data_IF_286483715006
#
_entry.id   IF_286483715006
#
_cell.length_a   1.000
_cell.length_b   1.000
_cell.length_c   1.000
_cell.angle_alpha   90.00
_cell.angle_beta   90.00
_cell.angle_gamma   90.00
#
_symmetry.space_group_name_H-M   'P 1'
#
loop_
_entity.id
_entity.type
_entity.pdbx_description
1 polymer ?
#
# COMPACT_ATOMS: atom_id res chain seq x y z
N UNK A 1 -5.45 2.31 4.08
CA UNK A 1 -4.41 3.03 3.96
C UNK A 1 -3.36 1.48 3.37
N UNK A 2 -3.15 1.76 1.93
CA UNK A 2 -2.01 0.59 1.34
C UNK A 2 -0.80 1.39 1.74
N UNK A 3 0.29 0.34 2.07
CA UNK A 3 1.90 0.76 2.24
C UNK A 3 2.46 0.09 1.07
N UNK A 4 3.27 0.67 1.06
CA UNK A 4 4.44 -0.02 -0.64
C UNK A 4 5.78 0.19 0.07
N UNK A 5 6.79 1.03 -0.52
CA UNK A 5 7.89 1.33 -0.02
C UNK A 5 8.33 2.30 1.06
N UNK A 6 6.90 3.17 1.04
CA UNK A 6 6.85 4.26 2.21
C UNK A 6 6.51 3.95 3.50
N UNK A 7 7.42 2.76 4.51
CA UNK A 7 6.93 2.25 5.60
C UNK A 7 7.05 3.39 6.39
N UNK A 8 6.40 4.50 6.51
CA UNK A 8 6.51 5.52 7.43
C UNK A 8 4.98 6.27 7.95
N UNK A 9 5.17 6.42 9.18
CA UNK A 9 4.01 7.29 9.73
C UNK A 9 4.18 8.60 9.69
N UNK A 10 5.36 9.18 10.22
CA UNK A 10 5.09 10.60 9.81
C UNK A 10 5.88 11.30 8.18
N UNK A 11 5.08 12.18 8.11
CA UNK A 11 5.23 12.42 6.85
C UNK A 11 4.37 11.59 5.60
N UNK A 12 3.59 11.10 5.49
CA UNK A 12 2.71 10.07 4.62
C UNK A 12 1.89 11.14 4.35
N UNK A 13 1.93 11.92 3.11
CA UNK A 13 0.19 12.08 2.33
C UNK A 13 -0.89 11.61 2.26
N UNK A 14 -1.00 10.03 2.30
CA UNK A 14 -1.86 9.08 1.67
C UNK A 14 -2.28 9.12 3.35
N UNK A 15 -1.54 8.78 4.50
CA UNK A 15 -2.04 8.30 5.63
C UNK A 15 -2.55 9.69 6.47
N UNK A 16 -2.36 10.95 6.48
CA UNK A 16 -2.94 11.72 6.73
C UNK A 16 -4.19 12.23 6.59
N UNK A 17 -4.12 11.90 4.95
CA UNK A 17 -5.92 11.54 4.03
C UNK A 17 -6.64 10.93 4.67
N UNK A 18 -6.15 9.81 5.24
CA UNK A 18 -7.18 8.40 5.84
C UNK A 18 -7.32 9.23 7.03
N UNK A 19 -6.32 8.72 7.73
CA UNK A 19 -6.69 9.56 8.87
C UNK A 19 -7.78 10.71 9.22
N UNK A 20 -7.96 11.68 8.31
CA UNK A 20 -8.51 12.84 8.07
C UNK A 20 -10.12 12.63 7.78
N UNK A 21 -10.82 11.91 6.54
CA UNK A 21 -11.57 11.36 6.21
C UNK A 21 -12.13 10.64 6.48
N UNK A 22 -12.24 9.57 7.40
CA UNK A 22 -12.00 8.16 7.56
C UNK A 22 -12.37 7.84 9.09
N UNK A 23 -13.25 7.85 9.89
CA UNK A 23 -14.07 6.89 11.24
C UNK A 23 -12.60 6.16 11.75
N UNK A 24 -12.78 5.21 10.65
CA UNK A 24 -11.61 4.34 10.84
C UNK A 24 -10.77 3.92 10.07
N UNK A 25 -9.39 3.12 10.40
CA UNK A 25 -8.32 3.36 9.31
C UNK A 25 -7.50 1.73 9.34
N UNK A 26 -7.27 1.37 8.82
CA UNK A 26 -6.78 -0.25 8.40
C UNK A 26 -5.35 0.35 7.62
N UNK A 27 -4.40 -0.68 8.27
CA UNK A 27 -3.35 -0.76 7.31
C UNK A 27 -2.84 -1.86 7.10
N UNK A 28 -2.69 -1.72 5.22
CA UNK A 28 -2.38 -3.51 4.78
C UNK A 28 -1.12 -2.73 3.56
N UNK A 29 -0.27 -3.91 4.35
CA UNK A 29 0.82 -3.79 3.26
C UNK A 29 1.14 -5.40 2.79
N UNK A 30 1.34 -5.65 1.65
CA UNK A 30 1.23 -6.35 0.28
C UNK A 30 2.59 -6.59 -0.02
N UNK A 31 3.36 -8.37 0.50
CA UNK A 31 4.33 -8.64 0.54
C UNK A 31 4.62 -9.38 -0.91
N UNK A 32 5.10 -9.71 -1.90
CA UNK A 32 5.27 -10.42 -2.83
C UNK A 32 6.90 -11.04 -3.14
N UNK A 33 7.05 -12.39 -2.27
CA UNK A 33 8.14 -13.25 -1.96
C UNK A 33 9.04 -13.76 -3.30
N UNK A 34 7.63 -14.19 -3.88
CA UNK A 34 8.19 -15.01 -5.17
C UNK A 34 9.21 -14.15 -6.36
N UNK A 35 8.36 -12.62 -6.06
CA UNK A 35 9.21 -11.94 -7.36
C UNK A 35 10.11 -11.52 -6.74
N UNK A 36 10.43 -10.87 -4.95
CA UNK A 36 11.94 -11.46 -4.75
C UNK A 36 12.72 -12.00 -4.79
N UNK A 37 12.60 -13.16 -4.99
CA UNK A 37 13.64 -14.42 -5.50
C UNK A 37 13.92 -14.29 -6.70
N UNK A 38 12.76 -13.86 -7.78
CA UNK A 38 13.32 -13.67 -9.24
C UNK A 38 13.87 -12.00 -9.73
N UNK A 39 13.74 -11.41 -8.93
CA UNK A 39 14.76 -10.13 -9.17
C UNK A 39 15.82 -9.94 -8.45
N UNK A 40 15.83 -10.90 -7.37
CA UNK A 40 17.41 -11.42 -6.99
C UNK A 40 17.66 -10.09 -5.93
N UNK A 41 16.65 -9.34 -5.19
CA UNK A 41 16.93 -9.16 -4.09
C UNK A 41 17.72 -9.76 -2.77
N UNK A 42 18.47 -8.58 -2.83
CA UNK A 42 19.66 -9.33 -1.58
C UNK A 42 18.59 -9.90 -0.71
N UNK A 43 18.53 -11.22 0.13
CA UNK A 43 18.54 -11.56 1.54
C UNK A 43 17.96 -10.35 2.37
N UNK A 44 19.49 -9.67 2.59
CA UNK A 44 19.10 -8.73 3.88
C UNK A 44 18.32 -7.18 3.45
N UNK A 45 17.83 -7.23 2.35
CA UNK A 45 16.68 -6.05 1.92
C UNK A 45 15.17 -6.43 2.17
N UNK A 46 14.98 -8.09 2.28
CA UNK A 46 14.23 -8.54 2.71
C UNK A 46 13.96 -8.90 4.02
N UNK A 47 15.47 -8.83 5.19
CA UNK A 47 15.18 -9.14 6.62
C UNK A 47 15.10 -7.73 6.82
N UNK A 48 15.47 -6.55 6.09
CA UNK A 48 15.34 -4.57 6.58
C UNK A 48 13.86 -4.39 6.73
N UNK A 49 12.84 -5.48 5.61
CA UNK A 49 11.27 -4.55 5.24
C UNK A 49 11.09 -5.14 6.18
N UNK A 50 11.26 -6.33 6.94
CA UNK A 50 10.55 -7.09 8.03
C UNK A 50 10.97 -6.56 9.14
N UNK A 51 11.59 -6.26 9.40
CA UNK A 51 12.28 -5.46 10.72
C UNK A 51 11.50 -3.39 10.10
N UNK A 52 11.44 -3.13 9.18
CA UNK A 52 10.67 -2.10 8.96
C UNK A 52 9.17 -2.11 9.40
N UNK A 53 8.79 -3.29 8.88
CA UNK A 53 7.21 -3.59 9.12
C UNK A 53 6.61 -3.90 10.79
N UNK A 54 7.80 -4.60 11.96
CA UNK A 54 7.40 -4.92 13.12
C UNK A 54 7.79 -3.13 13.47
N UNK A 55 8.97 -1.66 13.48
CA UNK A 55 8.32 -0.87 13.76
C UNK A 55 7.33 0.18 13.25
N UNK A 56 7.01 0.07 12.12
CA UNK A 56 5.84 0.48 11.41
C UNK A 56 4.07 -0.20 12.27
N UNK A 57 4.39 -1.08 12.27
CA UNK A 57 3.27 -2.15 13.02
C UNK A 57 3.37 -0.95 14.63
N UNK A 58 3.93 -1.14 15.41
CA UNK A 58 4.53 -0.06 16.43
C UNK A 58 3.69 1.04 16.64
N UNK A 59 4.16 1.58 15.44
CA UNK A 59 4.24 3.29 15.37
C UNK A 59 2.08 3.52 14.95
N UNK A 60 1.72 2.48 14.62
CA UNK A 60 0.25 2.19 14.03
C UNK A 60 -0.38 2.14 14.61
N UNK A 61 0.34 1.05 16.21
CA UNK A 61 -0.74 0.31 17.03
C UNK A 61 -0.82 2.12 18.07
N UNK A 62 0.13 2.77 18.23
CA UNK A 62 0.18 3.80 18.80
C UNK A 62 -1.28 4.84 18.35
N UNK A 63 -1.15 4.80 17.23
CA UNK A 63 -2.38 5.73 16.71
C UNK A 63 -3.51 5.00 16.63
N UNK A 64 -3.74 3.73 17.09
CA UNK A 64 -4.82 2.79 17.23
C UNK A 64 -5.42 2.27 15.57
N UNK A 65 -3.77 2.07 14.79
CA UNK A 65 -4.35 1.78 13.12
C UNK A 65 -3.79 0.34 13.07
N UNK A 66 -4.73 -0.92 13.00
CA UNK A 66 -3.96 -2.46 13.05
C UNK A 66 -3.35 -2.29 11.61
N UNK A 67 -2.58 -2.84 11.40
CA UNK A 67 -1.12 -3.77 10.48
C UNK A 67 -1.76 -4.83 10.07
N UNK A 68 -2.32 -5.27 8.41
CA UNK A 68 -2.32 -6.50 8.31
C UNK A 68 -0.83 -6.50 7.46
N UNK A 69 -0.42 -7.55 7.17
CA UNK A 69 0.64 -8.25 6.16
C UNK A 69 -0.02 -9.43 5.24
N UNK A 70 -0.45 -9.12 4.51
CA UNK A 70 -0.79 -10.05 3.04
C UNK A 70 0.73 -10.76 2.46
N UNK A 71 0.68 -11.95 2.27
CA UNK A 71 1.36 -12.30 1.31
C UNK A 71 0.34 -13.17 -0.08
N UNK A 72 1.10 -12.59 -1.18
CA UNK A 72 0.53 -13.00 -2.54
C UNK A 72 1.89 -13.54 -3.75
N UNK A 73 1.21 -14.05 -4.44
CA UNK A 73 2.44 -14.88 -5.31
C UNK A 73 3.16 -14.00 -5.97
N UNK A 74 1.98 -12.84 -6.89
CA UNK A 74 2.52 -11.87 -7.69
C UNK A 74 1.86 -10.62 -7.81
N UNK A 75 2.26 -9.84 -8.75
CA UNK A 75 1.51 -8.40 -8.61
C UNK A 75 0.09 -8.45 -8.96
N UNK A 76 -0.33 -9.66 -10.37
CA UNK A 76 -1.39 -9.82 -10.92
C UNK A 76 -2.44 -10.22 -9.42
N UNK A 77 -2.12 -10.91 -8.37
CA UNK A 77 -2.80 -11.19 -7.38
C UNK A 77 -2.74 -10.34 -6.23
N UNK A 78 -2.33 -8.76 -6.72
CA UNK A 78 -2.88 -7.52 -6.02
C UNK A 78 -3.77 -6.86 -5.90
N UNK A 79 -4.15 -7.45 -6.82
CA UNK A 79 -6.12 -6.39 -6.50
C UNK A 79 -7.27 -7.30 -6.15
N UNK A 80 -6.68 -8.54 -6.32
CA UNK A 80 -7.63 -9.84 -5.75
C UNK A 80 -7.60 -9.33 -4.52
N UNK A 81 -6.74 -9.51 -3.72
CA UNK A 81 -6.03 -9.85 -2.52
C UNK A 81 -6.57 -8.14 -1.76
N UNK A 82 -6.37 -7.22 -2.25
CA UNK A 82 -6.51 -5.97 -1.73
C UNK A 82 -8.27 -5.94 -1.76
N UNK A 83 -8.81 -5.83 -2.46
CA UNK A 83 -10.19 -6.42 -2.48
C UNK A 83 -11.09 -7.73 -1.36
N UNK A 84 -10.38 -7.97 -1.38
CA UNK A 84 -11.10 -9.34 -0.36
C UNK A 84 -10.95 -9.02 0.77
N UNK A 85 -9.80 -8.01 1.09
CA UNK A 85 -9.39 -7.48 2.15
C UNK A 85 -9.98 -6.59 2.43
N UNK A 86 -10.51 -5.43 1.50
CA UNK A 86 -11.45 -4.35 1.64
C UNK A 86 -13.10 -5.07 1.99
N UNK A 87 -13.12 -6.16 1.24
CA UNK A 87 -14.71 -6.73 1.41
C UNK A 87 -14.76 -6.95 2.79
N UNK A 88 -13.77 -8.30 3.65
CA UNK A 88 -13.90 -8.81 5.13
C UNK A 88 -13.63 -7.37 6.00
N UNK A 89 -13.00 -6.38 5.78
CA UNK A 89 -12.56 -5.55 6.69
C UNK A 89 -14.51 -4.28 6.20
N UNK A 90 -15.15 -4.35 5.57
CA UNK A 90 -15.99 -3.26 5.08
C UNK A 90 -15.72 -2.16 4.54
N UNK A 91 -14.49 -2.22 3.80
CA UNK A 91 -13.71 -0.92 3.77
C UNK A 91 -14.22 -0.15 2.46
N UNK A 92 -14.69 0.80 2.32
CA UNK A 92 -15.00 1.64 1.25
C UNK A 92 -14.33 2.71 0.34
N UNK A 93 -13.30 2.77 1.00
CA UNK A 93 -12.09 3.80 0.52
C UNK A 93 -10.62 3.38 0.93
N UNK A 94 -9.39 3.21 0.01
CA UNK A 94 -8.21 2.39 -0.43
C UNK A 94 -7.75 4.08 -0.81
N UNK A 95 -6.26 4.50 0.06
CA UNK A 95 -5.62 5.30 -0.49
C UNK A 95 -4.06 4.79 -0.21
N UNK A 96 -3.50 5.14 -1.35
CA UNK A 96 -2.14 4.95 -1.30
C UNK A 96 -1.17 6.35 -1.97
N UNK A 97 0.29 6.00 -1.56
CA UNK A 97 0.90 7.09 -2.22
C UNK A 97 2.01 6.55 -3.70
N UNK A 98 1.21 7.17 -4.51
CA UNK A 98 2.30 6.74 -5.89
C UNK A 98 3.37 6.43 -6.24
N UNK A 99 3.52 5.37 -7.01
CA UNK A 99 5.12 4.21 -7.40
C UNK A 99 5.38 4.69 -8.96
N UNK A 100 6.33 5.57 -9.46
CA UNK A 100 6.50 5.45 -10.61
C UNK A 100 7.08 4.79 -11.40
N UNK A 101 7.55 3.60 -11.08
CA UNK A 101 8.28 2.58 -11.99
C UNK A 101 7.33 1.78 -12.38
N UNK A 102 7.09 1.23 -13.72
CA UNK A 102 5.98 1.08 -14.97
C UNK A 102 5.59 -0.15 -14.49
N UNK A 103 5.94 -1.09 -13.62
CA UNK A 103 5.04 -2.20 -13.17
C UNK A 103 4.22 -2.03 -12.00
N UNK A 104 4.75 -1.30 -11.09
CA UNK A 104 4.08 -0.57 -9.96
C UNK A 104 2.73 0.82 -10.33
N UNK A 105 2.82 1.22 -11.71
CA UNK A 105 1.93 2.43 -12.50
C UNK A 105 0.79 0.94 -12.82
N UNK A 106 1.28 0.02 -14.07
CA UNK A 106 0.47 -1.08 -14.21
C UNK A 106 -0.13 -1.77 -13.37
N UNK A 107 -0.05 -1.86 -12.23
CA UNK A 107 -0.69 -2.48 -11.23
C UNK A 107 -1.67 -1.79 -10.25
N UNK A 108 -1.05 -0.67 -10.30
CA UNK A 108 -1.98 0.58 -9.49
C UNK A 108 -2.91 0.91 -10.47
N UNK A 109 -3.14 0.95 -11.61
CA UNK A 109 -4.12 0.95 -12.81
C UNK A 109 -4.80 -0.14 -12.45
N UNK A 110 -4.59 -1.31 -12.53
CA UNK A 110 -5.18 -2.49 -12.45
C UNK A 110 -5.72 -2.95 -10.66
N UNK A 111 -5.67 -2.31 -9.64
CA UNK A 111 -6.06 -1.83 -8.58
C UNK A 111 -7.26 -0.98 -8.71
N UNK A 112 -6.68 0.21 -8.97
CA UNK A 112 -8.12 1.17 -9.40
C UNK A 112 -9.41 0.47 -10.13
N UNK A 113 -8.70 -0.06 -11.01
CA UNK A 113 -9.89 -0.72 -11.58
C UNK A 113 -10.91 -1.53 -11.14
N UNK A 114 -10.34 -2.43 -10.85
CA UNK A 114 -10.82 -3.57 -9.56
C UNK A 114 -11.72 -3.33 -8.29
N UNK A 115 -11.33 -2.06 -7.84
CA UNK A 115 -12.45 -1.22 -6.82
C UNK A 115 -12.95 -0.86 -7.22
N UNK A 116 -12.71 0.16 -8.72
CA UNK A 116 -13.72 0.69 -8.85
C UNK A 116 -15.27 0.16 -9.14
N UNK A 117 -14.77 -1.54 -9.81
CA UNK A 117 -15.66 -1.66 -10.37
C UNK A 117 -16.63 -2.76 -9.02
N UNK A 118 -16.58 -2.48 -7.84
CA UNK A 118 -16.83 -2.72 -6.36
C UNK A 118 -17.05 -1.82 -5.77
N UNK A 119 -17.42 -1.02 -6.22
CA UNK A 119 -17.69 0.30 -5.74
C UNK A 119 -17.03 0.75 -4.21
N UNK A 120 -15.45 0.31 -4.79
CA UNK A 120 -15.00 0.83 -3.21
C UNK A 120 -14.01 2.47 -4.48
N UNK A 121 -13.81 3.03 -3.53
CA UNK A 121 -13.25 4.84 -4.11
C UNK A 121 -11.46 3.73 -4.00
N UNK A 122 -10.69 4.88 -4.82
CA UNK A 122 -9.43 4.61 -4.59
C UNK A 122 -8.80 5.87 -4.72
N UNK A 123 -7.40 6.14 -4.10
CA UNK A 123 -6.78 7.57 -3.94
C UNK A 123 -5.49 7.64 -3.97
N UNK A 124 -4.81 8.23 -5.10
CA UNK A 124 -3.03 7.57 -4.83
C UNK A 124 -2.51 9.33 -5.31
N UNK A 125 -1.85 9.64 -3.97
CA UNK A 125 -0.96 10.78 -3.25
C UNK A 125 0.55 10.56 -4.12
N UNK A 126 1.12 12.20 -4.57
CA UNK A 126 2.02 12.18 -5.13
C UNK A 126 2.91 12.19 -3.76
N UNK A 127 3.78 11.11 -2.59
CA UNK A 127 4.60 11.83 -1.63
C UNK A 127 5.61 12.20 -1.87
N UNK A 128 6.57 11.29 -3.12
CA UNK A 128 7.43 10.87 -3.03
C UNK A 128 8.58 12.50 -4.52
N UNK A 129 7.91 13.28 -4.46
CA UNK A 129 8.29 14.17 -5.27
C UNK A 129 8.07 15.56 -4.49
N UNK A 130 9.02 16.69 -4.31
CA UNK A 130 9.28 18.05 -3.81
C UNK A 130 8.04 18.73 -4.78
N UNK A 131 8.15 18.81 -6.27
CA UNK A 131 7.38 19.26 -7.26
C UNK A 131 6.96 17.98 -8.08
N UNK A 132 5.36 18.14 -8.08
CA UNK A 132 4.73 16.84 -9.50
C UNK A 132 5.18 17.04 -10.51
N UNK A 133 5.41 15.84 -11.44
CA UNK A 133 6.31 15.76 -12.40
C UNK A 133 4.93 16.03 -13.48
N UNK A 134 5.64 17.65 -13.98
CA UNK A 134 4.50 18.23 -15.36
C UNK A 134 4.58 17.29 -16.25
N UNK A 135 3.86 16.27 -16.97
CA UNK A 135 3.48 16.10 -18.21
C UNK A 135 3.07 17.18 -19.15
N UNK A 136 4.18 17.33 -19.88
CA UNK A 136 4.07 18.05 -21.31
C UNK A 136 3.13 17.10 -22.41
#
# INVERSE_FOLDING_TARGET
MWFRADLRTVDNTALSSACSRSDEVHAIFIATPMQWHEHHVAPIQIDFIRRRLVVLSEQLAALGIPLSVIEVADFDAVPDAILSFANDQHIDHVYCNKQYEWNEIQRDHHVGQCLLNNQIKFSAFDDQCVIPPVMC
#
